data_IF_848897061851
#
_entry.id   IF_848897061851
#
_cell.length_a   1.000
_cell.length_b   1.000
_cell.length_c   1.000
_cell.angle_alpha   90.00
_cell.angle_beta   90.00
_cell.angle_gamma   90.00
#
_symmetry.space_group_name_H-M   'P 1'
#
loop_
_entity.id
_entity.type
_entity.pdbx_description
1 polymer ?
#
# COMPACT_ATOMS: atom_id res chain seq x y z
N UNK A 1 -14.47 -9.06 -21.83
CA UNK A 1 -13.25 -9.08 -20.81
C UNK A 1 -13.03 -7.61 -20.53
N UNK A 2 -13.79 -7.67 -19.42
CA UNK A 2 -13.30 -5.73 -18.70
C UNK A 2 -12.42 -6.50 -17.49
N UNK A 3 -10.82 -5.82 -17.89
CA UNK A 3 -9.94 -5.85 -16.86
C UNK A 3 -10.67 -4.56 -15.91
N UNK A 4 -11.09 -4.69 -14.83
CA UNK A 4 -11.75 -3.95 -13.88
C UNK A 4 -10.36 -2.97 -13.72
N UNK A 5 -10.81 -1.28 -14.32
CA UNK A 5 -9.93 -0.45 -13.85
C UNK A 5 -10.23 -0.39 -12.51
N UNK A 6 -8.54 -0.45 -12.79
CA UNK A 6 -7.73 0.45 -10.81
C UNK A 6 -8.52 1.58 -10.45
N UNK A 7 -10.09 1.70 -9.83
CA UNK A 7 -10.74 2.92 -9.59
C UNK A 7 -10.13 3.07 -8.24
N UNK A 8 -8.50 3.79 -7.61
CA UNK A 8 -8.33 4.49 -6.79
C UNK A 8 -9.60 5.59 -6.70
N UNK A 9 -10.88 5.49 -6.27
CA UNK A 9 -11.89 5.90 -6.08
C UNK A 9 -11.60 7.09 -4.94
N UNK A 10 -11.48 7.96 -4.98
CA UNK A 10 -11.27 8.80 -4.22
C UNK A 10 -11.25 9.03 -2.75
N UNK A 11 -11.25 8.97 -1.62
CA UNK A 11 -11.06 8.48 -0.40
C UNK A 11 -10.72 10.33 0.04
N UNK A 12 -11.36 10.92 0.51
CA UNK A 12 -11.26 12.24 1.32
C UNK A 12 -10.30 12.60 1.92
N UNK A 13 -9.59 11.25 2.82
CA UNK A 13 -8.31 10.55 3.56
C UNK A 13 -7.17 10.33 2.49
N UNK A 14 -6.16 10.32 2.32
CA UNK A 14 -5.53 9.67 1.30
C UNK A 14 -5.35 8.29 2.82
N UNK A 15 -5.56 7.04 2.66
CA UNK A 15 -5.72 6.40 3.23
C UNK A 15 -4.60 5.03 2.45
N UNK A 16 -3.94 3.62 2.91
CA UNK A 16 -3.29 2.95 2.15
C UNK A 16 -3.33 1.86 2.99
N UNK A 17 -3.88 0.92 1.73
CA UNK A 17 -4.20 -0.55 2.63
C UNK A 17 -3.67 -1.81 2.60
N UNK A 18 -2.93 -2.88 3.33
CA UNK A 18 -2.70 -3.94 3.00
C UNK A 18 -3.31 -4.68 2.27
N UNK A 19 -2.51 -5.34 1.00
CA UNK A 19 -3.22 -5.99 0.07
C UNK A 19 -3.16 -7.84 0.02
N UNK A 20 -2.62 -8.02 1.71
CA UNK A 20 -3.11 -9.13 2.51
C UNK A 20 -3.68 -9.28 3.18
N UNK A 21 -3.84 -8.62 4.33
CA UNK A 21 -4.32 -8.85 5.66
C UNK A 21 -6.28 -7.89 5.71
N UNK A 22 -5.57 -6.38 4.75
CA UNK A 22 -6.75 -5.34 4.71
C UNK A 22 -6.18 -4.69 5.85
N UNK A 23 -5.46 -4.78 6.61
CA UNK A 23 -4.83 -3.57 7.38
C UNK A 23 -5.29 -2.58 6.96
N UNK A 24 -5.07 -1.21 7.23
CA UNK A 24 -5.01 0.24 7.04
C UNK A 24 -4.21 1.03 7.78
N UNK A 25 -3.31 1.77 7.34
CA UNK A 25 -2.76 2.97 7.13
C UNK A 25 -3.28 4.02 7.88
N UNK A 26 -3.69 4.60 8.85
CA UNK A 26 -4.52 6.10 9.05
C UNK A 26 -3.22 6.96 9.39
N UNK A 27 -2.85 8.03 8.92
CA UNK A 27 -2.18 9.15 8.74
C UNK A 27 -2.67 9.62 10.65
N UNK A 28 -1.34 9.98 11.14
CA UNK A 28 -1.73 10.74 12.30
C UNK A 28 -2.29 11.86 12.41
N UNK A 29 -2.20 13.10 10.90
CA UNK A 29 -2.69 14.28 10.50
C UNK A 29 -3.50 13.86 9.22
N UNK A 30 -4.59 14.71 8.62
CA UNK A 30 -4.86 14.76 6.97
C UNK A 30 -3.96 15.10 6.39
N UNK A 31 -3.66 14.03 5.57
CA UNK A 31 -2.39 14.33 4.18
C UNK A 31 -3.23 14.34 3.32
N UNK A 32 -3.19 15.28 1.56
CA UNK A 32 -3.79 15.50 0.97
C UNK A 32 -2.90 14.58 -0.14
N UNK A 33 -1.84 14.44 0.03
CA UNK A 33 -0.48 14.06 -0.80
C UNK A 33 -0.67 12.38 -0.43
N UNK A 34 -0.97 11.59 -1.58
CA UNK A 34 -1.13 10.09 -1.51
C UNK A 34 1.07 9.81 -1.37
N UNK A 35 1.43 10.18 -2.06
CA UNK A 35 3.11 10.26 -1.79
C UNK A 35 3.80 10.41 -0.41
N UNK A 36 2.94 11.75 0.36
CA UNK A 36 3.31 11.57 1.41
C UNK A 36 2.32 10.70 2.40
N UNK A 37 1.46 10.16 2.44
CA UNK A 37 1.06 8.92 3.18
C UNK A 37 1.53 7.72 3.02
N UNK A 38 2.22 7.32 1.47
CA UNK A 38 3.24 6.15 1.28
C UNK A 38 4.61 6.62 2.38
N UNK A 39 5.24 7.58 2.12
CA UNK A 39 6.24 8.10 2.99
C UNK A 39 6.18 7.83 4.31
N UNK A 40 4.94 8.00 5.01
CA UNK A 40 4.61 7.88 6.24
C UNK A 40 4.31 6.03 6.94
N UNK A 41 3.74 5.55 5.76
CA UNK A 41 3.39 4.47 6.05
C UNK A 41 4.98 3.47 5.81
N UNK A 42 5.72 4.08 5.13
CA UNK A 42 6.97 3.55 5.11
C UNK A 42 8.00 3.70 6.09
N UNK A 43 8.32 4.61 6.92
CA UNK A 43 8.48 5.23 8.25
C UNK A 43 8.09 4.00 9.36
N UNK A 44 7.05 3.88 9.15
CA UNK A 44 5.83 2.84 10.18
C UNK A 44 6.46 1.24 9.60
N UNK A 45 6.71 1.14 8.83
CA UNK A 45 7.52 -0.57 8.33
C UNK A 45 6.55 -0.47 7.37
N UNK A 46 5.88 -0.22 6.24
CA UNK A 46 4.93 -0.54 5.35
C UNK A 46 5.89 -0.83 4.37
N UNK A 47 5.53 -1.24 3.03
CA UNK A 47 6.27 -1.97 2.39
C UNK A 47 5.41 -1.51 0.85
N UNK A 48 6.10 -1.29 -0.59
CA UNK A 48 5.42 -1.03 -1.80
C UNK A 48 6.06 -2.40 -2.65
N UNK A 49 5.23 -3.00 -3.25
CA UNK A 49 5.86 -4.16 -4.14
C UNK A 49 5.37 -4.47 -5.58
N UNK A 50 6.11 -4.30 -6.15
CA UNK A 50 5.71 -4.07 -7.94
C UNK A 50 5.31 -5.68 -8.10
N UNK A 51 4.31 -5.92 -8.48
CA UNK A 51 3.85 -7.55 -8.69
C UNK A 51 3.20 -7.52 -10.47
N UNK A 52 3.73 -7.47 -11.36
CA UNK A 52 2.99 -7.62 -12.48
C UNK A 52 3.30 -6.48 -13.14
N UNK A 53 3.93 -5.15 -12.21
CA UNK A 53 3.80 -3.61 -12.62
C UNK A 53 2.97 -3.35 -11.98
N UNK A 54 1.84 -4.18 -10.92
CA UNK A 54 0.73 -3.14 -10.17
C UNK A 54 1.65 -3.23 -8.84
N UNK A 55 1.64 -2.20 -7.92
CA UNK A 55 1.66 -1.78 -7.09
C UNK A 55 0.80 -2.50 -5.54
N UNK A 56 1.75 -3.08 -5.12
CA UNK A 56 1.28 -3.93 -3.98
C UNK A 56 1.45 -2.86 -2.33
N UNK A 57 0.76 -3.00 -1.53
CA UNK A 57 0.99 -2.15 -0.34
C UNK A 57 0.86 -3.54 1.02
N UNK A 58 2.05 -3.37 1.79
CA UNK A 58 2.17 -4.79 2.92
C UNK A 58 2.50 -3.66 4.19
N UNK A 59 1.84 -4.36 5.18
CA UNK A 59 2.17 -3.89 6.53
C UNK A 59 3.34 -4.66 7.09
N UNK A 60 3.70 -3.84 8.19
CA UNK A 60 5.02 -5.07 8.58
C UNK A 60 4.54 -5.97 9.34
N UNK A 61 3.32 -6.53 9.58
CA UNK A 61 3.16 -7.74 10.42
C UNK A 61 2.28 -8.83 9.27
N UNK A 62 2.59 -8.60 8.23
CA UNK A 62 2.36 -9.20 6.67
C UNK A 62 3.99 -9.72 6.46
N UNK A 63 4.91 -8.98 6.45
CA UNK A 63 5.54 -8.93 5.63
C UNK A 63 6.52 -8.87 4.47
N UNK A 64 7.44 -8.84 4.23
CA UNK A 64 7.77 -8.84 2.81
C UNK A 64 7.04 -10.27 1.86
N UNK A 65 6.84 -10.48 0.89
CA UNK A 65 6.18 -11.83 0.46
C UNK A 65 7.32 -12.88 0.06
N UNK A 66 7.01 -13.88 0.39
CA UNK A 66 8.01 -15.17 1.06
C UNK A 66 8.36 -15.55 -0.78
N UNK A 67 9.15 -14.51 -0.93
CA UNK A 67 9.38 -14.89 -2.49
C UNK A 67 10.63 -13.71 -3.25
N UNK A 68 11.06 -12.96 -2.38
CA UNK A 68 12.30 -12.11 -2.80
C UNK A 68 13.48 -12.25 -1.63
N UNK A 69 13.67 -13.65 -1.45
CA UNK A 69 14.71 -14.16 -1.17
C UNK A 69 15.40 -14.86 -2.24
N UNK A 70 15.53 -14.67 -3.12
CA UNK A 70 16.57 -15.41 -4.50
C UNK A 70 17.69 -14.75 -4.59
N UNK A 71 18.63 -15.75 -4.49
CA UNK A 71 19.89 -15.97 -5.06
C UNK A 71 20.99 -15.24 -4.62
#
# INVERSE_FOLDING_TARGET
MLIAANRVASLPEAQLSCDRCGAVFRPPWPMDDPAMVLRAATVRGWREEHIGGVPWHRCPDCGPVAGDTAA
#
